data_IF_301928018533
#
_entry.id   IF_301928018533
#
_cell.length_a   1.000
_cell.length_b   1.000
_cell.length_c   1.000
_cell.angle_alpha   90.00
_cell.angle_beta   90.00
_cell.angle_gamma   90.00
#
_symmetry.space_group_name_H-M   'P 1'
#
loop_
_entity.id
_entity.type
_entity.pdbx_description
1 polymer ?
#
# COMPACT_ATOMS: atom_id res chain seq x y z
N UNK A 1 -56.05 28.65 -3.05
CA UNK A 1 -54.91 28.76 -4.35
C UNK A 1 -54.12 28.32 -3.43
N UNK A 2 -53.97 26.50 -3.82
CA UNK A 2 -53.16 25.88 -3.08
C UNK A 2 -51.67 26.45 -3.14
N UNK A 3 -50.83 26.69 -2.79
CA UNK A 3 -49.09 26.99 -3.33
C UNK A 3 -48.78 25.48 -3.70
N UNK A 4 -48.40 25.63 -4.75
CA UNK A 4 -47.55 24.00 -5.19
C UNK A 4 -46.12 24.47 -4.70
N UNK A 5 -45.56 24.22 -3.56
CA UNK A 5 -44.27 23.78 -3.45
C UNK A 5 -43.70 23.33 -3.95
N UNK A 6 -42.74 23.52 -4.83
CA UNK A 6 -41.36 22.67 -5.65
C UNK A 6 -41.24 21.77 -4.69
N UNK A 7 -40.45 20.77 -5.13
CA UNK A 7 -40.06 19.80 -3.94
C UNK A 7 -38.28 20.38 -4.30
N UNK A 8 -37.97 20.56 -3.16
CA UNK A 8 -36.44 20.91 -2.84
C UNK A 8 -36.00 19.83 -3.18
N UNK A 9 -35.29 19.36 -4.26
CA UNK A 9 -34.22 18.26 -4.35
C UNK A 9 -33.24 17.70 -3.13
N UNK A 10 -33.78 17.19 -2.32
CA UNK A 10 -32.46 16.84 -1.29
C UNK A 10 -31.49 15.89 -2.14
N UNK A 11 -30.30 16.29 -1.81
CA UNK A 11 -28.89 16.09 -2.42
C UNK A 11 -28.23 15.37 -1.31
N UNK A 12 -28.10 14.33 -0.37
CA UNK A 12 -27.19 13.98 0.34
C UNK A 12 -25.76 14.04 0.00
N UNK A 13 -25.90 13.78 -1.24
CA UNK A 13 -24.36 13.90 -1.93
C UNK A 13 -24.22 14.57 -2.00
N UNK A 14 -23.17 15.71 -1.19
CA UNK A 14 -22.74 17.24 -1.38
C UNK A 14 -21.70 17.09 -2.32
N UNK A 15 -21.10 17.93 -3.32
CA UNK A 15 -20.14 18.20 -3.70
C UNK A 15 -18.61 18.46 -3.10
N UNK A 16 -18.81 18.73 -1.99
CA UNK A 16 -17.32 18.31 -0.78
C UNK A 16 -17.12 16.96 -0.86
N UNK A 17 -18.21 15.99 -0.35
CA UNK A 17 -17.97 14.87 0.00
C UNK A 17 -17.80 13.67 -1.68
N UNK A 18 -17.73 14.38 -2.69
CA UNK A 18 -17.42 13.77 -3.99
C UNK A 18 -15.65 14.19 -4.07
N UNK A 19 -15.50 15.46 -3.99
CA UNK A 19 -14.46 16.20 -4.07
C UNK A 19 -13.41 15.30 -3.23
N UNK A 20 -13.89 15.61 -1.72
CA UNK A 20 -12.56 14.55 -0.88
C UNK A 20 -12.63 13.05 -0.77
N UNK A 21 -13.57 12.57 -1.41
CA UNK A 21 -13.85 11.18 -1.60
C UNK A 21 -12.31 10.84 -3.39
N UNK A 22 -12.94 12.15 -4.09
CA UNK A 22 -11.79 12.01 -5.41
C UNK A 22 -10.56 12.50 -4.88
N UNK A 23 -9.53 13.53 -4.34
CA UNK A 23 -8.66 13.81 -3.31
C UNK A 23 -8.51 12.02 -3.28
N UNK A 24 -9.28 11.89 -1.90
CA UNK A 24 -7.91 10.54 -0.99
C UNK A 24 -8.23 9.22 -1.91
N UNK A 25 -9.15 9.08 -3.00
CA UNK A 25 -9.09 8.07 -3.99
C UNK A 25 -7.77 8.82 -5.11
N UNK A 26 -7.61 9.50 -5.51
CA UNK A 26 -6.14 9.96 -6.10
C UNK A 26 -4.96 9.44 -5.06
N UNK A 27 -5.13 9.43 -4.25
CA UNK A 27 -3.74 9.57 -3.12
C UNK A 27 -3.84 7.67 -3.15
N UNK A 28 -4.81 7.06 -3.04
CA UNK A 28 -4.23 5.65 -3.26
C UNK A 28 -4.18 4.95 -4.15
N UNK A 29 -4.80 5.62 -5.50
CA UNK A 29 -4.06 5.31 -6.23
C UNK A 29 -2.71 5.44 -6.53
N UNK A 30 -2.36 6.76 -6.43
CA UNK A 30 -1.12 6.97 -5.88
C UNK A 30 -0.33 6.10 -5.75
N UNK A 31 -0.84 5.36 -4.40
CA UNK A 31 0.64 4.71 -3.84
C UNK A 31 0.48 3.34 -4.85
N UNK A 32 -0.41 2.73 -4.73
CA UNK A 32 -0.41 1.39 -5.95
C UNK A 32 0.42 1.84 -6.80
N UNK A 33 0.11 2.75 -8.09
CA UNK A 33 1.51 3.08 -8.76
C UNK A 33 2.90 3.74 -8.55
N UNK A 34 3.20 4.23 -7.43
CA UNK A 34 4.53 4.25 -6.64
C UNK A 34 5.21 2.74 -6.68
N UNK A 35 4.29 2.23 -6.05
CA UNK A 35 4.44 0.90 -5.42
C UNK A 35 4.60 -0.20 -6.63
N UNK A 36 4.31 -0.05 -7.99
CA UNK A 36 4.39 -0.80 -8.71
C UNK A 36 6.26 0.04 -9.86
N UNK A 37 6.10 1.05 -9.90
CA UNK A 37 6.99 1.64 -10.42
C UNK A 37 8.48 1.02 -9.65
N UNK A 38 8.67 1.62 -8.41
CA UNK A 38 9.62 1.49 -7.61
C UNK A 38 10.41 -0.28 -7.27
N UNK A 39 9.15 -0.63 -7.57
CA UNK A 39 9.27 -2.73 -7.31
C UNK A 39 9.94 -2.82 -8.11
N UNK A 40 8.91 -2.32 -9.56
CA UNK A 40 9.81 -2.55 -11.35
C UNK A 40 11.44 -2.32 -11.54
N UNK A 41 11.58 -1.08 -10.98
CA UNK A 41 12.55 -0.61 -11.19
C UNK A 41 13.89 -0.99 -10.55
N UNK A 42 13.40 -1.58 -8.99
CA UNK A 42 14.26 -2.37 -8.39
C UNK A 42 14.46 -3.47 -8.69
N UNK A 43 13.41 -4.59 -9.41
CA UNK A 43 13.56 -5.92 -9.80
C UNK A 43 14.68 -5.77 -11.50
N UNK A 44 14.62 -5.34 -11.84
CA UNK A 44 15.36 -4.67 -12.76
C UNK A 44 16.69 -4.74 -12.36
N UNK A 45 17.62 -4.30 -11.57
CA UNK A 45 18.66 -3.99 -10.63
C UNK A 45 18.82 -4.22 -10.03
N UNK A 46 17.95 -6.03 -9.74
CA UNK A 46 18.47 -6.79 -8.89
C UNK A 46 19.87 -7.13 -8.62
N UNK A 47 20.54 -7.53 -7.59
CA UNK A 47 22.24 -8.12 -7.36
C UNK A 47 23.25 -6.76 -7.44
N UNK A 48 22.52 -6.09 -7.97
CA UNK A 48 24.17 -5.35 -8.29
C UNK A 48 24.15 -3.74 -7.19
N UNK A 49 23.29 -4.19 -5.83
CA UNK A 49 23.42 -3.00 -5.37
C UNK A 49 23.47 -3.62 -4.33
N UNK A 50 24.16 -2.99 -2.83
CA UNK A 50 23.79 -3.18 -1.61
C UNK A 50 22.63 -3.88 -0.58
N UNK A 51 21.31 -2.70 -1.80
CA UNK A 51 20.23 -2.88 -1.66
C UNK A 51 19.46 -4.20 -1.28
N UNK A 52 20.15 -5.52 -1.96
CA UNK A 52 19.81 -6.64 -2.32
C UNK A 52 20.03 -7.53 -1.36
N UNK A 53 20.71 -7.13 -0.24
CA UNK A 53 20.65 -7.75 1.31
C UNK A 53 19.69 -7.77 2.17
N UNK A 54 18.83 -7.09 2.23
CA UNK A 54 17.25 -6.62 2.33
C UNK A 54 16.28 -7.19 1.68
N UNK A 55 16.01 -6.66 0.23
CA UNK A 55 14.84 -6.55 -0.56
C UNK A 55 15.26 -8.04 -1.22
N UNK A 56 14.79 -9.36 -1.01
CA UNK A 56 14.34 -10.03 -1.84
C UNK A 56 13.40 -10.26 -3.35
N UNK A 57 13.56 -10.94 -4.43
CA UNK A 57 13.36 -11.42 -5.28
C UNK A 57 11.33 -11.43 -4.89
N UNK A 58 10.83 -12.52 -3.47
CA UNK A 58 9.72 -12.30 -3.71
C UNK A 58 9.26 -11.01 -2.91
N UNK A 59 9.74 -10.28 -2.31
CA UNK A 59 9.54 -9.12 -1.66
C UNK A 59 8.92 -8.27 -2.74
N UNK A 60 9.49 -8.06 -3.90
CA UNK A 60 9.85 -7.55 -4.95
C UNK A 60 8.52 -7.59 -6.16
N UNK A 61 7.92 -8.77 -5.83
CA UNK A 61 7.20 -9.40 -6.63
C UNK A 61 5.67 -9.46 -5.56
N UNK A 62 5.85 -9.40 -4.53
CA UNK A 62 4.98 -8.88 -3.49
C UNK A 62 4.29 -7.41 -3.82
N UNK A 63 5.21 -6.86 -3.24
CA UNK A 63 5.41 -5.52 -3.56
C UNK A 63 4.34 -4.78 -5.22
N UNK A 64 4.66 -5.17 -6.00
CA UNK A 64 4.58 -5.05 -7.83
C UNK A 64 2.87 -5.68 -7.32
N UNK A 65 2.72 -6.80 -7.39
CA UNK A 65 1.02 -7.81 -6.93
C UNK A 65 0.45 -6.86 -5.63
N UNK A 66 0.67 -6.31 -4.94
CA UNK A 66 -0.22 -5.42 -3.97
C UNK A 66 -0.13 -4.09 -4.50
N UNK A 67 0.73 -3.42 -5.24
CA UNK A 67 0.19 -2.48 -5.63
C UNK A 67 -0.35 -2.80 -6.70
N UNK A 68 -0.25 -3.23 -7.97
CA UNK A 68 -1.28 -3.68 -9.02
C UNK A 68 -2.89 -4.17 -8.62
N UNK A 69 -3.17 -4.48 -7.29
CA UNK A 69 -4.43 -4.99 -6.56
C UNK A 69 -4.79 -3.46 -5.99
N UNK A 70 -4.04 -2.72 -5.73
CA UNK A 70 -4.50 -1.49 -5.21
C UNK A 70 -5.25 -0.68 -6.47
N UNK A 71 -4.47 -0.77 -7.61
CA UNK A 71 -4.57 -0.07 -9.03
C UNK A 71 -5.93 -0.15 -9.83
N UNK A 72 -6.27 -1.53 -9.87
CA UNK A 72 -7.56 -2.56 -9.71
C UNK A 72 -8.99 -1.56 -8.77
N UNK A 73 -8.56 -1.77 -7.75
CA UNK A 73 -9.08 -1.29 -6.40
C UNK A 73 -9.56 0.19 -7.07
N UNK A 74 -8.83 0.95 -7.23
CA UNK A 74 -9.31 2.18 -7.32
C UNK A 74 -9.61 2.46 -8.99
N UNK A 75 -9.58 1.27 -10.13
CA UNK A 75 -10.17 1.75 -11.21
C UNK A 75 -11.73 1.28 -10.88
N UNK A 76 -11.72 0.08 -9.92
CA UNK A 76 -13.11 -0.16 -9.63
C UNK A 76 -14.26 1.08 -8.94
N UNK A 77 -13.44 1.85 -8.11
CA UNK A 77 -13.79 2.71 -7.63
C UNK A 77 -14.03 3.85 -8.33
N UNK A 78 -13.48 4.29 -9.16
CA UNK A 78 -14.17 5.14 -10.61
C UNK A 78 -15.63 4.58 -11.39
N UNK A 79 -15.47 2.98 -11.62
CA UNK A 79 -16.83 2.71 -12.02
C UNK A 79 -18.20 3.10 -11.25
N UNK A 80 -17.80 2.81 -9.38
CA UNK A 80 -18.87 3.22 -8.18
C UNK A 80 -19.06 5.26 -8.31
N UNK A 81 -18.06 5.52 -8.71
CA UNK A 81 -17.94 7.37 -8.85
C UNK A 81 -18.78 7.40 -9.96
N UNK A 82 -18.80 6.99 -10.67
CA UNK A 82 -19.61 7.75 -11.96
C UNK A 82 -21.17 7.55 -11.62
N UNK A 83 -21.94 6.68 -11.12
CA UNK A 83 -23.00 7.14 -10.45
C UNK A 83 -23.08 6.50 -9.39
N UNK A 84 -23.35 7.01 -8.04
CA UNK A 84 -22.95 5.89 -6.67
C UNK A 84 -24.56 5.80 -6.22
N UNK A 85 -25.48 6.48 -6.97
CA UNK A 85 -27.10 5.89 -6.90
C UNK A 85 -27.14 4.36 -7.72
N UNK A 86 -26.35 4.18 -9.09
CA UNK A 86 -26.29 2.68 -9.68
C UNK A 86 -25.60 2.00 -9.20
N UNK A 87 -24.44 2.10 -9.15
CA UNK A 87 -23.11 0.86 -9.02
C UNK A 87 -22.82 1.18 -7.42
N UNK A 88 -23.79 1.09 -6.44
CA UNK A 88 -23.15 0.45 -5.33
C UNK A 88 -22.51 -0.41 -5.27
N UNK A 89 -23.01 -1.71 -6.02
CA UNK A 89 -21.97 -2.97 -5.57
C UNK A 89 -20.48 -2.64 -5.73
N UNK A 90 -20.17 -1.71 -6.82
CA UNK A 90 -19.00 -1.59 -7.53
C UNK A 90 -18.13 -0.68 -5.87
N UNK A 91 -19.03 0.36 -4.92
CA UNK A 91 -18.48 0.65 -3.97
C UNK A 91 -18.00 -0.27 -2.72
N UNK A 92 -19.35 -1.43 -2.80
CA UNK A 92 -18.74 -2.12 -1.63
C UNK A 92 -17.94 -3.37 -2.28
N UNK A 93 -17.66 -2.98 -3.59
CA UNK A 93 -16.78 -4.38 -4.06
C UNK A 93 -15.12 -3.77 -3.44
N UNK A 94 -15.04 -2.28 -3.76
CA UNK A 94 -14.02 -1.53 -3.28
C UNK A 94 -13.71 -1.79 -1.71
N UNK A 95 -14.84 -1.21 -0.97
CA UNK A 95 -14.48 -1.24 0.59
C UNK A 95 -13.87 -2.74 0.56
N UNK A 96 -14.10 -3.71 0.10
CA UNK A 96 -13.61 -5.44 0.06
C UNK A 96 -12.05 -5.47 -0.40
N UNK A 97 -11.99 -4.66 -1.39
CA UNK A 97 -10.24 -4.92 -2.33
C UNK A 97 -9.43 -4.31 -1.17
N UNK A 98 -10.12 -2.59 -1.03
CA UNK A 98 -9.07 -1.88 0.24
C UNK A 98 -8.65 -2.77 1.29
N UNK A 99 -9.46 -3.48 2.16
CA UNK A 99 -9.38 -4.60 2.94
C UNK A 99 -8.28 -5.43 2.62
N UNK A 100 -8.36 -6.02 1.67
CA UNK A 100 -7.33 -7.74 1.36
C UNK A 100 -6.30 -6.61 1.14
N UNK A 101 -5.90 -5.23 0.64
CA UNK A 101 -4.76 -4.50 0.19
C UNK A 101 -4.36 -4.19 1.83
N UNK A 102 -4.81 -3.79 2.30
CA UNK A 102 -4.00 -3.53 3.64
C UNK A 102 -3.49 -4.26 4.54
N UNK A 103 -4.13 -5.55 4.38
CA UNK A 103 -3.54 -6.70 5.04
C UNK A 103 -2.79 -7.36 4.33
N UNK A 104 -2.53 -7.19 2.62
CA UNK A 104 -1.64 -7.48 2.05
C UNK A 104 -0.17 -6.69 2.30
N UNK A 105 -0.43 -5.19 2.51
CA UNK A 105 0.52 -4.32 2.83
C UNK A 105 1.18 -4.53 4.25
N UNK A 106 0.41 -4.63 5.34
CA UNK A 106 0.47 -5.51 6.97
C UNK A 106 1.43 -6.03 6.81
N UNK A 107 0.77 -7.43 6.03
CA UNK A 107 2.12 -8.58 5.62
C UNK A 107 3.34 -8.75 5.24
N UNK A 108 3.31 -7.53 4.06
CA UNK A 108 4.74 -7.60 3.59
C UNK A 108 5.63 -6.56 4.69
N UNK A 109 5.10 -5.18 4.92
CA UNK A 109 5.68 -4.45 6.48
C UNK A 109 5.98 -5.53 7.22
N UNK A 110 5.12 -6.21 7.84
CA UNK A 110 5.34 -7.24 9.06
C UNK A 110 6.32 -8.14 8.83
N UNK A 111 6.68 -8.71 7.36
CA UNK A 111 7.82 -10.08 6.88
C UNK A 111 9.43 -8.46 7.36
N UNK A 112 9.28 -7.31 6.50
CA UNK A 112 10.05 -6.87 6.97
C UNK A 112 10.66 -6.53 8.33
N UNK A 113 9.93 -6.11 9.14
CA UNK A 113 9.96 -5.67 10.03
C UNK A 113 10.34 -6.87 10.89
N UNK A 114 10.28 -8.28 10.85
CA UNK A 114 10.29 -9.01 11.98
C UNK A 114 11.72 -9.28 11.42
N UNK A 115 12.14 -9.07 10.61
CA UNK A 115 13.63 -9.72 9.83
C UNK A 115 14.51 -8.55 10.86
N UNK A 116 14.29 -7.56 10.97
CA UNK A 116 15.09 -6.36 11.58
C UNK A 116 15.31 -7.14 13.24
N UNK A 117 14.40 -8.18 13.59
CA UNK A 117 14.85 -8.39 15.06
C UNK A 117 15.78 -9.55 15.03
N UNK A 118 16.05 -10.02 14.15
CA UNK A 118 17.32 -10.94 13.75
C UNK A 118 17.98 -11.10 12.87
N UNK A 119 18.60 -9.96 12.60
CA UNK A 119 18.98 -9.66 11.63
C UNK A 119 20.53 -9.79 11.22
N UNK A 120 21.51 -9.65 12.21
CA UNK A 120 22.57 -10.69 12.78
C UNK A 120 22.64 -11.98 12.66
N UNK A 121 22.02 -12.87 12.87
CA UNK A 121 21.91 -14.35 12.58
C UNK A 121 21.73 -14.31 11.32
N UNK A 122 20.68 -13.63 10.73
CA UNK A 122 19.90 -14.07 9.58
C UNK A 122 21.06 -13.84 8.19
N UNK A 123 21.68 -12.55 8.37
CA UNK A 123 23.30 -12.09 7.65
C UNK A 123 24.35 -12.88 7.79
N UNK A 124 24.07 -13.52 8.92
CA UNK A 124 25.63 -14.52 9.33
C UNK A 124 24.74 -16.08 8.65
N UNK A 125 23.79 -16.50 8.60
CA UNK A 125 23.96 -17.43 7.62
C UNK A 125 23.81 -17.05 6.18
N UNK A 126 22.90 -16.33 5.98
CA UNK A 126 22.85 -15.79 4.21
C UNK A 126 25.15 -15.48 3.69
N UNK A 127 25.48 -14.99 4.62
CA UNK A 127 26.88 -14.65 4.07
C UNK A 127 27.41 -15.59 3.84
N UNK A 128 27.39 -17.27 4.56
CA UNK A 128 27.83 -18.17 4.44
C UNK A 128 27.53 -18.72 2.57
N UNK A 129 25.80 -18.26 2.49
CA UNK A 129 25.50 -19.01 1.58
C UNK A 129 25.74 -18.36 -0.09
N UNK A 130 26.47 -16.98 0.13
CA UNK A 130 27.00 -16.01 -1.00
C UNK A 130 27.84 -16.07 -1.24
N UNK A 131 28.20 -16.28 -3.10
CA UNK A 131 29.47 -16.69 -3.65
C UNK A 131 30.62 -15.05 -3.42
N UNK A 132 31.65 -15.67 -3.70
CA UNK A 132 32.92 -14.75 -3.65
C UNK A 132 32.49 -13.43 -4.15
N UNK A 133 32.06 -13.01 -5.35
CA UNK A 133 32.03 -12.41 -5.77
C UNK A 133 31.08 -11.22 -5.02
N UNK A 134 29.81 -11.78 -4.30
CA UNK A 134 28.61 -11.36 -3.58
C UNK A 134 29.80 -10.55 -2.11
N UNK A 135 30.44 -11.48 -1.60
CA UNK A 135 31.00 -11.31 -0.38
C UNK A 135 32.44 -10.20 -0.60
N UNK A 136 33.01 -10.32 -1.98
CA UNK A 136 34.16 -9.28 -2.12
C UNK A 136 33.17 -8.28 -2.45
N UNK A 137 32.30 -7.99 -3.13
CA UNK A 137 31.90 -6.76 -3.23
C UNK A 137 31.65 -6.09 -1.89
N UNK A 138 30.77 -6.83 -0.79
CA UNK A 138 30.67 -6.19 0.64
C UNK A 138 31.62 -5.74 1.00
N UNK A 139 32.61 -6.77 1.10
CA UNK A 139 33.67 -6.28 2.13
C UNK A 139 34.56 -4.95 1.57
N UNK A 140 34.72 -4.94 0.00
CA UNK A 140 35.59 -4.02 0.05
C UNK A 140 34.70 -2.32 -0.16
N UNK A 141 33.05 -2.74 -0.49
CA UNK A 141 32.34 -1.12 -0.35
C UNK A 141 31.89 -0.85 1.31
N UNK A 142 31.74 -1.76 2.09
CA UNK A 142 31.76 -1.50 3.35
C UNK A 142 32.78 -1.26 4.80
N UNK A 143 33.98 -1.48 3.90
CA UNK A 143 35.71 -1.77 4.29
C UNK A 143 35.64 -2.40 5.31
N UNK A 144 35.32 -3.52 5.43
CA UNK A 144 35.30 -4.87 6.06
C UNK A 144 35.85 -5.87 5.70
N UNK A 145 35.92 -7.06 6.57
CA UNK A 145 36.62 -8.12 5.81
C UNK A 145 36.40 -9.16 6.73
N UNK A 146 35.66 -10.52 5.94
CA UNK A 146 34.84 -11.33 7.00
C UNK A 146 33.85 -11.17 7.67
N UNK A 147 32.94 -12.05 7.64
CA UNK A 147 32.11 -11.44 8.84
C UNK A 147 31.32 -11.28 10.71
N UNK A 148 31.88 -12.30 11.37
CA UNK A 148 32.26 -12.01 12.54
C UNK A 148 33.93 -11.15 12.81
N UNK A 149 34.74 -11.22 12.03
CA UNK A 149 36.25 -11.36 11.68
C UNK A 149 37.09 -10.94 10.52
N UNK A 150 37.96 -10.93 10.54
CA UNK A 150 38.53 -10.63 9.29
C UNK A 150 39.45 -12.44 8.83
N UNK A 151 39.00 -13.17 9.65
CA UNK A 151 38.88 -14.48 9.44
C UNK A 151 37.81 -15.60 9.16
N UNK A 152 36.87 -15.24 9.45
CA UNK A 152 36.00 -15.14 9.55
C UNK A 152 34.92 -15.45 8.01
N UNK A 153 35.18 -16.48 7.24
CA UNK A 153 34.67 -16.81 5.77
C UNK A 153 35.02 -15.55 5.09
N UNK A 154 35.79 -14.73 4.57
CA UNK A 154 35.95 -13.89 4.33
C UNK A 154 36.06 -14.81 2.64
N UNK A 155 35.76 -13.25 1.66
CA UNK A 155 36.41 -13.84 0.62
C UNK A 155 37.38 -12.73 -0.26
N UNK A 156 38.48 -13.64 -0.99
CA UNK A 156 39.54 -12.29 -1.83
C UNK A 156 38.91 -10.97 -2.36
N UNK A 157 39.29 -10.23 -2.17
CA UNK A 157 38.49 -8.74 -2.29
C UNK A 157 39.69 -8.01 -2.19
N UNK A 158 39.58 -6.46 -2.59
CA UNK A 158 40.98 -5.71 -2.92
C UNK A 158 41.36 -5.29 -1.63
N UNK A 159 40.34 -5.34 -0.42
CA UNK A 159 40.65 -5.21 0.97
C UNK A 159 41.10 -6.64 1.69
N UNK A 160 40.71 -7.56 1.40
CA UNK A 160 40.37 -8.99 1.97
C UNK A 160 41.73 -9.49 1.38
N UNK A 161 42.72 -9.10 1.78
CA UNK A 161 44.22 -10.39 1.23
C UNK A 161 44.75 -10.88 2.01
N UNK A 162 45.36 -12.11 1.61
CA UNK A 162 45.63 -13.14 2.77
C UNK A 162 46.40 -12.79 3.63
N UNK A 163 47.52 -11.30 3.72
CA UNK A 163 48.39 -10.61 4.44
C UNK A 163 47.16 -9.59 5.52
N UNK A 164 45.86 -9.92 5.28
CA UNK A 164 45.25 -8.74 5.79
C UNK A 164 45.86 -8.50 7.83
N UNK A 165 45.70 -7.71 8.31
CA UNK A 165 45.71 -7.10 9.25
C UNK A 165 44.33 -8.14 9.92
N UNK A 166 44.65 -8.85 11.11
CA UNK A 166 43.71 -9.26 12.38
C UNK A 166 42.84 -7.81 12.59
N UNK A 167 43.14 -6.84 12.81
CA UNK A 167 42.59 -5.98 13.45
C UNK A 167 41.71 -5.58 12.59
N UNK A 168 41.49 -5.83 11.22
CA UNK A 168 39.87 -5.45 10.18
C UNK A 168 39.04 -5.47 11.00
N UNK A 169 37.82 -4.64 10.78
CA UNK A 169 36.49 -5.15 11.62
C UNK A 169 36.03 -5.95 11.14
N UNK A 170 35.20 -6.65 11.15
CA UNK A 170 34.07 -7.71 10.48
C UNK A 170 32.76 -7.32 9.92
N UNK A 171 32.62 -7.48 9.45
CA UNK A 171 31.36 -6.85 8.38
C UNK A 171 30.21 -7.13 8.91
N UNK A 172 30.16 -7.90 9.96
CA UNK A 172 28.67 -7.71 10.83
C UNK A 172 27.78 -6.11 10.68
N UNK A 173 29.05 -5.61 11.80
CA UNK A 173 28.45 -3.93 12.21
C UNK A 173 28.12 -3.29 11.11
N UNK A 174 28.83 -3.02 9.99
CA UNK A 174 28.75 -2.13 8.68
C UNK A 174 27.11 -3.45 7.90
N UNK A 175 27.62 -4.06 7.67
CA UNK A 175 26.23 -4.57 7.22
C UNK A 175 24.56 -4.60 7.77
N UNK A 176 24.89 -4.81 9.16
CA UNK A 176 23.92 -4.75 9.93
C UNK A 176 23.45 -2.91 9.80
N UNK A 177 24.02 -2.08 10.38
CA UNK A 177 23.58 -0.95 10.12
C UNK A 177 22.91 -0.46 8.94
N UNK A 178 23.65 -0.62 7.29
CA UNK A 178 22.81 -0.63 6.39
C UNK A 178 21.89 -1.24 6.33
N UNK A 179 21.40 -1.76 6.64
CA UNK A 179 20.14 -3.33 6.52
C UNK A 179 19.23 -2.73 7.18
N UNK A 180 19.66 -2.34 8.98
CA UNK A 180 18.74 -1.49 10.10
C UNK A 180 17.83 -0.34 8.73
N UNK A 181 18.85 0.36 8.65
CA UNK A 181 18.31 1.74 7.58
C UNK A 181 17.40 1.79 6.76
N UNK A 182 18.61 0.60 5.89
CA UNK A 182 17.07 0.17 4.71
C UNK A 182 15.76 -0.36 4.92
N UNK A 183 15.81 -1.21 5.80
CA UNK A 183 14.82 -1.94 6.44
C UNK A 183 13.91 -0.75 7.06
N UNK A 184 13.93 -0.01 8.02
CA UNK A 184 13.51 1.23 8.60
C UNK A 184 12.64 1.86 7.53
N UNK A 185 13.27 2.51 6.68
CA UNK A 185 12.78 3.66 5.57
C UNK A 185 11.62 2.71 4.96
N UNK A 186 11.75 1.40 4.65
CA UNK A 186 10.50 0.75 4.06
C UNK A 186 9.56 0.66 5.04
N UNK A 187 9.68 -0.73 5.89
CA UNK A 187 8.49 -0.77 6.58
C UNK A 187 8.07 0.95 7.10
N UNK A 188 8.53 1.59 7.36
CA UNK A 188 7.67 2.88 7.85
C UNK A 188 6.87 3.54 6.16
N UNK A 189 7.53 3.64 5.37
CA UNK A 189 6.67 3.91 3.93
C UNK A 189 5.78 2.47 3.83
N UNK A 190 5.71 1.58 3.76
CA UNK A 190 4.56 0.53 3.81
C UNK A 190 3.25 0.72 4.93
N UNK A 191 3.99 1.45 6.27
CA UNK A 191 2.90 1.49 7.38
C UNK A 191 2.05 3.42 7.04
N UNK A 192 2.45 4.13 6.10
CA UNK A 192 2.47 5.00 5.80
C UNK A 192 1.76 4.48 4.42
N UNK A 193 1.79 3.72 3.65
CA UNK A 193 0.68 3.20 2.67
C UNK A 193 -1.05 3.16 3.25
N UNK A 194 -0.72 1.98 4.33
CA UNK A 194 -1.53 1.78 5.18
C UNK A 194 -3.44 2.79 5.54
N UNK A 195 -1.89 3.83 6.16
CA UNK A 195 -2.64 5.00 6.29
C UNK A 195 -3.66 5.58 5.69
N UNK A 196 -3.02 5.43 4.16
CA UNK A 196 -4.13 6.05 2.91
C UNK A 196 -4.56 5.15 2.71
N UNK A 197 -4.91 3.87 2.85
CA UNK A 197 -6.10 3.14 2.50
C UNK A 197 -6.53 3.03 3.63
N UNK A 198 -6.55 3.32 4.43
CA UNK A 198 -7.37 3.23 5.60
C UNK A 198 -8.28 4.73 5.36
N UNK A 199 -8.16 5.87 5.44
CA UNK A 199 -8.38 7.11 5.01
C UNK A 199 -9.30 7.05 3.56
N UNK A 200 -8.87 5.78 2.25
CA UNK A 200 -9.71 5.50 1.29
C UNK A 200 -10.93 4.54 1.81
N UNK A 201 -10.65 3.59 2.80
CA UNK A 201 -12.11 2.90 3.04
C UNK A 201 -13.10 3.79 4.21
N UNK A 202 -12.45 4.78 4.58
CA UNK A 202 -13.44 5.58 5.17
C UNK A 202 -14.81 6.59 4.22
N UNK A 203 -13.37 7.13 3.87
CA UNK A 203 -14.19 7.86 2.69
C UNK A 203 -15.08 7.21 1.50
N UNK A 204 -14.60 5.72 1.10
CA UNK A 204 -15.95 5.16 0.53
C UNK A 204 -16.99 4.55 1.75
N UNK A 205 -16.92 4.51 2.64
CA UNK A 205 -18.00 3.98 3.48
C UNK A 205 -18.91 5.38 3.80
N UNK A 206 -17.68 6.63 3.57
CA UNK A 206 -19.10 7.81 3.99
C UNK A 206 -19.78 7.87 2.59
N UNK A 207 -19.14 7.64 1.37
CA UNK A 207 -19.81 7.83 -0.05
C UNK A 207 -21.50 6.68 0.17
N UNK A 208 -20.81 5.50 0.57
CA UNK A 208 -21.77 4.65 0.47
C UNK A 208 -22.74 5.23 1.25
N UNK A 209 -22.77 5.32 2.74
CA UNK A 209 -23.63 5.81 3.45
C UNK A 209 -24.76 7.03 2.96
N UNK A 210 -23.79 8.52 2.36
CA UNK A 210 -24.35 9.30 1.80
C UNK A 210 -25.37 8.93 0.78
N UNK A 211 -24.87 8.40 0.06
CA UNK A 211 -25.61 7.47 -1.51
C UNK A 211 -27.14 6.79 -0.15
N UNK A 212 -26.69 5.76 0.68
CA UNK A 212 -28.06 5.22 1.28
C UNK A 212 -29.23 6.27 1.60
N UNK A 213 -28.80 7.21 2.10
CA UNK A 213 -29.56 8.51 2.89
C UNK A 213 -30.27 8.95 1.95
N UNK A 214 -29.60 9.23 0.42
CA UNK A 214 -30.00 9.78 -0.51
C UNK A 214 -31.27 8.91 -1.51
N UNK A 215 -30.54 7.84 -1.52
CA UNK A 215 -31.92 6.68 -1.74
C UNK A 215 -33.27 6.24 -1.31
N UNK A 216 -33.19 6.75 0.23
CA UNK A 216 -34.34 6.74 1.25
C UNK A 216 -34.78 7.77 0.48
N UNK A 217 -34.40 8.93 0.98
CA UNK A 217 -35.00 9.63 0.70
C UNK A 217 -36.14 10.20 -0.62
N UNK A 218 -35.22 9.82 -1.83
CA UNK A 218 -36.16 9.42 -3.14
C UNK A 218 -37.34 8.45 -2.71
N UNK A 219 -37.15 7.21 -2.23
CA UNK A 219 -38.56 6.31 -2.03
C UNK A 219 -39.45 7.21 -1.15
N UNK A 220 -39.16 7.91 -0.36
CA UNK A 220 -40.11 8.58 1.02
C UNK A 220 -40.71 9.97 -0.42
N UNK A 221 -39.83 10.35 -1.15
CA UNK A 221 -40.94 11.34 -2.07
C UNK A 221 -41.32 10.77 -2.96
N UNK A 222 -41.28 9.77 -3.92
CA UNK A 222 -42.11 8.60 -4.30
C UNK A 222 -42.97 8.64 -4.16
N UNK A 223 -43.29 7.82 -2.73
CA UNK A 223 -44.18 6.99 -1.92
C UNK A 223 -44.76 8.72 -1.77
N UNK A 224 -44.71 9.87 -1.03
CA UNK A 224 -45.37 10.87 -0.68
C UNK A 224 -46.35 11.59 -1.99
N UNK A 225 -45.56 11.30 -3.12
CA UNK A 225 -46.59 11.90 -4.44
C UNK A 225 -47.35 10.86 -4.73
N UNK A 226 -47.64 9.66 -4.48
CA UNK A 226 -48.13 8.52 -4.73
C UNK A 226 -49.33 8.95 -3.72
N UNK A 227 -49.63 9.05 -2.54
CA UNK A 227 -50.03 9.47 -1.86
C UNK A 227 -51.56 10.51 -2.28
N UNK A 228 -50.35 11.41 -2.69
CA UNK A 228 -51.19 13.06 -2.99
C UNK A 228 -52.23 12.77 -3.98
N UNK A 229 -51.34 11.76 -5.54
CA UNK A 229 -52.14 11.99 -6.00
C UNK A 229 -53.36 10.59 -6.35
N UNK A 230 -53.50 10.02 -5.42
CA UNK A 230 -54.61 9.05 -4.62
C UNK A 230 -55.97 9.77 -4.40
N UNK A 231 -54.89 10.98 -3.00
CA UNK A 231 -56.12 11.39 -2.39
C UNK A 231 -56.67 12.67 -3.01
N UNK A 232 -56.19 13.26 -4.36
CA UNK A 232 -56.53 13.90 -5.56
C UNK A 232 -57.91 13.09 -6.11
N UNK A 233 -57.45 12.19 -6.67
CA UNK A 233 -58.08 11.24 -7.00
C UNK A 233 -59.67 10.79 -6.45
N UNK A 234 -59.63 10.73 -5.41
CA UNK A 234 -60.92 10.45 -4.26
C UNK A 234 -61.68 12.03 -4.17
N UNK A 235 -60.63 12.62 -4.19
CA UNK A 235 -62.02 14.44 -4.03
C UNK A 235 -63.05 14.37 -5.10
N UNK A 236 -62.73 14.20 -6.50
CA UNK A 236 -63.20 14.15 -7.81
C UNK A 236 -64.18 13.09 -7.78
N UNK A 237 -64.34 12.51 -7.03
CA UNK A 237 -65.62 11.20 -7.16
C UNK A 237 -66.78 11.55 -6.16
#
# INVERSE_FOLDING_TARGET
MGSITKPSSYRAISKQILASFAVIEFFYFATGAIMIIIGALWFMTFGEKLRSIVITRNLLAGTIGVGSFIVVSSLVALVGFISPLKYKNWLVAHVFLIVISSLALLALGGDIWFRTLNERQQYGNEWLEWDNSMKALFEDQLQCCGYQNSTDNPAPSTLCTPDVSPNIQGCIGPITSKATALSQQLFTTLFGFITVDVFALFATIILIQARNVEERYIKIDEKNSHIKDEALKRQYV
#
